data_IF_335540561793
#
_entry.id   IF_335540561793
#
_cell.length_a   1.000
_cell.length_b   1.000
_cell.length_c   1.000
_cell.angle_alpha   90.00
_cell.angle_beta   90.00
_cell.angle_gamma   90.00
#
_symmetry.space_group_name_H-M   'P 1'
#
loop_
_entity.id
_entity.type
_entity.pdbx_description
1 polymer ?
#
# COMPACT_ATOMS: atom_id res chain seq x y z
N UNK A 1 -2.91 -28.83 -17.10
CA UNK A 1 -2.34 -28.17 -15.78
C UNK A 1 -0.73 -28.63 -15.44
N UNK A 2 0.11 -27.69 -16.04
CA UNK A 2 1.47 -28.12 -16.02
C UNK A 2 2.27 -28.78 -14.27
N UNK A 3 2.79 -29.64 -14.43
CA UNK A 3 3.23 -30.31 -13.56
C UNK A 3 4.29 -29.72 -12.75
N UNK A 4 4.49 -29.43 -10.95
CA UNK A 4 5.30 -28.26 -10.42
C UNK A 4 6.74 -28.24 -11.09
N UNK A 5 7.41 -29.58 -11.51
CA UNK A 5 9.01 -29.57 -11.62
C UNK A 5 8.91 -28.70 -13.52
N UNK A 6 8.17 -29.03 -14.33
CA UNK A 6 7.79 -28.00 -15.36
C UNK A 6 7.87 -26.79 -15.43
N UNK A 7 7.13 -25.96 -14.67
CA UNK A 7 7.34 -24.87 -14.30
C UNK A 7 8.40 -24.16 -13.67
N UNK A 8 9.18 -25.36 -12.46
CA UNK A 8 10.04 -24.72 -12.14
C UNK A 8 11.17 -24.68 -12.48
N UNK A 9 11.75 -25.67 -13.53
CA UNK A 9 12.46 -26.01 -14.69
C UNK A 9 12.34 -24.29 -15.97
N UNK A 10 11.36 -24.34 -16.44
CA UNK A 10 11.05 -23.33 -16.53
C UNK A 10 11.43 -21.99 -16.67
N UNK A 11 11.16 -22.03 -15.67
CA UNK A 11 11.26 -20.51 -14.91
C UNK A 11 12.49 -20.47 -14.50
N UNK A 12 13.49 -21.46 -13.98
CA UNK A 12 14.89 -21.13 -13.99
C UNK A 12 15.87 -20.91 -15.35
N UNK A 13 15.12 -22.00 -16.72
CA UNK A 13 15.64 -21.66 -17.69
C UNK A 13 15.68 -19.96 -18.35
N UNK A 14 14.44 -19.18 -17.63
CA UNK A 14 14.00 -18.14 -18.41
C UNK A 14 15.28 -16.90 -17.72
N UNK A 15 15.04 -17.37 -16.15
CA UNK A 15 16.23 -16.40 -14.84
C UNK A 15 17.71 -16.88 -16.09
N UNK A 16 18.19 -17.72 -16.34
CA UNK A 16 19.60 -17.69 -16.89
C UNK A 16 19.42 -17.29 -18.21
N UNK A 17 18.40 -17.18 -18.64
CA UNK A 17 18.84 -16.72 -20.43
C UNK A 17 18.26 -14.57 -20.36
N UNK A 18 18.08 -14.13 -18.67
CA UNK A 18 17.88 -13.58 -18.44
C UNK A 18 18.89 -12.21 -18.14
N UNK A 19 19.09 -11.08 -18.38
CA UNK A 19 20.48 -10.48 -17.88
C UNK A 19 21.07 -10.34 -16.25
N UNK A 20 19.90 -11.39 -15.55
CA UNK A 20 19.73 -11.15 -14.20
C UNK A 20 21.58 -12.15 -14.08
N UNK A 21 22.23 -11.91 -12.79
CA UNK A 21 23.18 -13.02 -12.57
C UNK A 21 22.76 -14.24 -11.40
N UNK A 22 22.65 -15.17 -12.25
CA UNK A 22 22.53 -16.66 -11.37
C UNK A 22 23.19 -17.74 -11.04
N UNK A 23 23.49 -17.93 -9.42
CA UNK A 23 24.37 -18.79 -9.20
C UNK A 23 23.39 -19.96 -8.96
N UNK A 24 23.76 -21.15 -9.61
CA UNK A 24 23.31 -22.67 -8.82
C UNK A 24 24.07 -23.09 -7.85
N UNK A 25 23.61 -23.65 -6.70
CA UNK A 25 24.15 -24.20 -5.65
C UNK A 25 24.18 -25.91 -6.19
N UNK A 26 25.49 -26.66 -5.57
CA UNK A 26 25.57 -27.94 -6.22
C UNK A 26 24.91 -28.47 -7.33
N UNK A 27 24.91 -27.84 -8.68
CA UNK A 27 25.04 -28.51 -9.64
C UNK A 27 22.79 -28.59 -9.90
N UNK A 28 22.08 -28.22 -8.83
CA UNK A 28 20.94 -28.64 -8.67
C UNK A 28 19.49 -27.78 -8.95
N UNK A 29 18.84 -27.83 -9.41
CA UNK A 29 17.27 -27.35 -10.23
C UNK A 29 16.68 -26.49 -9.20
N UNK A 30 17.25 -26.95 -7.69
CA UNK A 30 16.25 -26.68 -6.36
C UNK A 30 16.69 -25.41 -5.78
N UNK A 31 18.24 -25.13 -5.82
CA UNK A 31 18.44 -23.93 -5.32
C UNK A 31 19.76 -23.31 -6.14
N UNK A 32 19.56 -22.11 -5.97
CA UNK A 32 19.99 -20.80 -6.43
C UNK A 32 20.09 -19.42 -5.74
N UNK A 33 21.29 -18.87 -6.48
CA UNK A 33 21.32 -17.14 -5.96
C UNK A 33 20.83 -16.51 -7.36
N UNK A 34 20.62 -15.30 -6.94
CA UNK A 34 19.91 -14.09 -8.04
C UNK A 34 20.42 -13.16 -7.42
N UNK A 35 21.08 -12.53 -8.21
CA UNK A 35 21.63 -10.64 -7.65
C UNK A 35 20.61 -10.22 -8.46
N UNK A 36 19.85 -9.50 -8.10
CA UNK A 36 18.91 -8.22 -8.50
C UNK A 36 19.69 -6.96 -7.87
N UNK A 37 20.10 -6.51 -9.17
CA UNK A 37 20.19 -4.99 -8.91
C UNK A 37 19.01 -3.60 -8.70
N UNK A 38 18.88 -3.73 -6.97
CA UNK A 38 18.09 -2.54 -6.68
C UNK A 38 17.86 -1.34 -7.63
N UNK A 39 16.71 -0.95 -7.78
CA UNK A 39 16.59 0.69 -8.38
C UNK A 39 17.76 1.59 -8.32
N UNK A 40 18.61 2.34 -9.23
CA UNK A 40 19.45 2.51 -9.22
C UNK A 40 19.49 4.02 -8.46
N UNK A 41 18.27 3.84 -8.55
CA UNK A 41 17.86 5.27 -7.86
C UNK A 41 17.69 4.96 -6.55
N UNK A 42 18.37 6.14 -5.66
CA UNK A 42 18.88 6.28 -4.35
C UNK A 42 17.17 6.34 -3.45
N UNK A 43 17.40 5.71 -2.39
CA UNK A 43 16.43 5.86 -1.39
C UNK A 43 15.75 7.36 -1.31
N UNK A 44 15.91 8.67 -1.37
CA UNK A 44 15.12 9.24 -1.77
C UNK A 44 14.40 9.38 -1.91
N UNK A 45 13.72 8.47 -3.71
CA UNK A 45 12.66 8.21 -4.04
C UNK A 45 11.40 7.80 -3.15
N UNK A 46 12.30 7.30 -1.86
CA UNK A 46 11.01 6.14 -1.13
C UNK A 46 10.34 6.86 -0.04
N UNK A 47 11.69 8.50 0.07
CA UNK A 47 10.98 9.18 1.19
C UNK A 47 10.75 10.67 0.87
N UNK A 48 10.76 10.77 -0.58
CA UNK A 48 10.01 11.56 -1.53
C UNK A 48 8.76 11.87 -1.84
N UNK A 49 8.50 10.43 -2.52
CA UNK A 49 7.87 9.84 -3.53
C UNK A 49 6.25 9.04 -2.61
N UNK A 50 7.46 7.82 -2.51
CA UNK A 50 6.59 6.74 -2.36
C UNK A 50 6.02 6.79 -0.88
N UNK A 51 6.49 7.41 0.36
CA UNK A 51 6.03 6.94 1.19
C UNK A 51 4.84 8.18 1.55
N UNK A 52 4.65 9.61 0.97
CA UNK A 52 3.95 10.36 1.06
C UNK A 52 2.56 9.83 0.13
N UNK A 53 2.85 9.19 -1.14
CA UNK A 53 1.72 9.00 -1.94
C UNK A 53 1.48 7.42 -1.18
N UNK A 54 1.65 6.37 -0.09
CA UNK A 54 0.86 5.70 0.44
C UNK A 54 0.39 6.30 1.37
N UNK A 55 0.57 7.08 2.26
CA UNK A 55 0.19 8.02 3.80
C UNK A 55 -1.33 8.29 3.33
N UNK A 56 -1.00 8.99 2.25
CA UNK A 56 -2.54 9.47 1.32
C UNK A 56 -3.23 8.59 0.57
N UNK A 57 -2.76 7.21 0.22
CA UNK A 57 -3.13 6.19 -0.29
C UNK A 57 -3.13 5.01 0.40
N UNK A 58 -3.23 4.81 1.24
CA UNK A 58 -2.93 3.10 2.09
C UNK A 58 -3.59 1.97 0.80
N UNK A 59 -2.80 1.21 0.77
CA UNK A 59 -3.17 0.00 0.42
C UNK A 59 -3.94 -0.98 1.48
N UNK A 60 -5.00 -1.12 1.97
CA UNK A 60 -5.52 -2.39 2.66
C UNK A 60 -5.99 -3.63 2.11
N UNK A 61 -5.59 -3.71 0.69
CA UNK A 61 -5.73 -5.12 -0.33
C UNK A 61 -4.61 -5.88 0.06
N UNK A 62 -3.02 -5.15 -0.18
CA UNK A 62 -2.14 -6.04 0.20
C UNK A 62 -0.86 -5.65 1.76
N UNK A 63 -1.49 -5.62 2.54
CA UNK A 63 -1.01 -5.09 3.63
C UNK A 63 0.10 -5.63 4.37
N UNK A 64 1.33 -4.85 4.87
CA UNK A 64 2.69 -4.90 5.16
C UNK A 64 1.75 -5.20 6.58
N UNK A 65 1.05 -4.38 7.42
CA UNK A 65 0.21 -4.37 8.16
C UNK A 65 -1.24 -4.99 8.72
N UNK A 66 -1.11 -6.36 8.91
CA UNK A 66 -2.60 -7.06 8.82
C UNK A 66 -3.36 -6.49 9.53
N UNK A 67 -3.50 -6.10 11.34
CA UNK A 67 -4.04 -5.64 11.80
C UNK A 67 -4.56 -4.32 11.53
N UNK A 68 -4.06 -3.42 11.25
CA UNK A 68 -4.22 -2.10 10.63
C UNK A 68 -4.91 -1.88 9.56
N UNK A 69 -4.58 -3.05 8.73
CA UNK A 69 -5.67 -3.18 7.43
C UNK A 69 -6.86 -3.73 7.60
N UNK A 70 -6.90 -4.57 8.23
CA UNK A 70 -8.01 -4.77 9.00
C UNK A 70 -9.28 -4.32 9.58
N UNK A 71 -8.22 -3.34 10.20
CA UNK A 71 -9.34 -1.93 11.22
C UNK A 71 -9.47 -1.37 10.32
N UNK A 72 -8.70 -0.91 8.84
CA UNK A 72 -9.26 0.06 7.94
C UNK A 72 -10.52 -0.36 7.55
N UNK A 73 -10.14 -2.07 6.81
CA UNK A 73 -11.69 -2.26 6.18
C UNK A 73 -12.68 -2.56 6.90
N UNK A 74 -12.54 -2.57 8.31
CA UNK A 74 -13.83 -3.01 9.36
C UNK A 74 -14.42 -1.41 9.70
N UNK A 75 -13.59 -0.98 10.21
CA UNK A 75 -13.74 0.32 10.75
C UNK A 75 -13.34 1.94 10.78
N UNK A 76 -13.34 2.76 9.17
CA UNK A 76 -12.19 3.35 9.20
C UNK A 76 -12.37 4.28 10.58
N UNK A 77 -13.55 5.00 10.83
CA UNK A 77 -13.42 6.05 11.94
C UNK A 77 -12.35 5.31 13.21
N UNK A 78 -12.34 4.11 13.49
CA UNK A 78 -11.36 3.73 14.81
C UNK A 78 -10.24 3.35 13.89
N UNK A 79 -9.84 3.15 12.50
CA UNK A 79 -8.79 3.57 12.21
C UNK A 79 -7.70 4.83 12.12
N UNK A 80 -8.75 5.52 12.02
CA UNK A 80 -8.31 6.86 11.94
C UNK A 80 -8.35 7.82 13.17
N UNK A 81 -8.17 7.35 14.05
CA UNK A 81 -8.33 7.51 15.44
C UNK A 81 -7.19 7.42 16.05
N UNK A 82 -6.65 5.97 15.56
CA UNK A 82 -5.43 5.54 15.84
C UNK A 82 -4.71 5.95 14.94
N UNK A 83 -4.20 6.16 13.67
CA UNK A 83 -3.53 7.21 13.13
C UNK A 83 -3.44 8.06 13.67
N UNK A 84 -3.71 8.91 14.68
CA UNK A 84 -3.93 10.22 14.79
C UNK A 84 -3.16 9.84 16.21
N UNK A 85 -3.41 8.94 16.88
CA UNK A 85 -2.69 8.56 18.12
C UNK A 85 -1.31 8.36 17.89
N UNK A 86 -1.07 7.84 16.79
CA UNK A 86 0.23 7.31 16.61
C UNK A 86 0.90 8.35 16.07
N UNK A 87 0.40 9.49 15.03
CA UNK A 87 1.08 10.81 15.14
C UNK A 87 1.67 11.46 16.01
N UNK A 88 1.03 11.40 17.08
CA UNK A 88 0.90 12.40 18.07
C UNK A 88 2.14 11.94 19.12
N UNK A 89 2.21 10.49 19.01
CA UNK A 89 3.64 9.55 19.96
C UNK A 89 4.30 9.47 19.08
N UNK A 90 4.67 9.98 18.16
CA UNK A 90 6.02 9.39 17.28
C UNK A 90 6.39 10.21 16.21
N UNK A 91 5.53 11.02 15.75
CA UNK A 91 5.89 12.02 14.56
C UNK A 91 5.45 13.54 15.44
N UNK A 92 6.16 14.25 16.40
CA UNK A 92 6.34 15.05 16.92
C UNK A 92 6.82 16.05 16.30
N UNK A 93 6.51 17.30 16.08
CA UNK A 93 7.69 18.43 14.83
C UNK A 93 8.69 18.79 16.33
N UNK A 94 8.92 18.14 17.20
CA UNK A 94 10.14 18.75 18.18
C UNK A 94 10.73 17.58 17.69
N UNK A 95 10.66 16.40 17.63
CA UNK A 95 11.77 15.55 17.15
C UNK A 95 12.69 15.53 15.92
N UNK A 96 12.26 16.59 14.73
CA UNK A 96 12.33 17.06 13.59
C UNK A 96 13.52 18.35 14.03
N UNK A 97 13.49 19.03 15.36
CA UNK A 97 14.73 19.81 15.28
C UNK A 97 13.98 21.40 14.78
N UNK A 98 12.62 21.09 14.16
CA UNK A 98 11.89 22.51 13.64
C UNK A 98 11.19 23.16 14.08
N UNK A 99 11.47 24.53 14.46
CA UNK A 99 10.79 25.50 15.31
C UNK A 99 9.22 25.01 14.77
N UNK A 100 8.04 25.63 15.58
CA UNK A 100 6.43 24.83 15.23
C UNK A 100 5.99 26.11 14.85
N UNK A 101 6.17 25.93 13.48
CA UNK A 101 4.74 26.21 12.57
C UNK A 101 3.78 26.43 13.12
N UNK A 102 2.94 27.53 13.53
CA UNK A 102 1.16 27.37 14.03
C UNK A 102 0.56 27.28 13.19
N UNK A 103 -0.27 25.61 12.53
CA UNK A 103 -1.22 26.03 11.88
C UNK A 103 -2.24 25.79 13.05
N UNK A 104 -3.31 26.63 13.41
CA UNK A 104 -4.70 27.19 13.73
C UNK A 104 -5.70 25.71 13.81
N UNK A 105 -5.93 25.35 15.02
CA UNK A 105 -6.99 24.55 15.00
C UNK A 105 -8.43 25.20 14.49
N UNK A 106 -8.39 24.35 13.05
CA UNK A 106 -9.97 24.16 12.69
C UNK A 106 -11.09 23.17 12.89
N UNK A 107 -11.98 23.11 14.61
CA UNK A 107 -12.67 22.76 13.73
C UNK A 107 -14.20 22.88 13.55
N UNK A 108 -14.99 22.26 12.38
CA UNK A 108 -16.00 22.74 12.59
C UNK A 108 -16.72 21.03 12.01
N UNK A 109 -16.96 21.00 13.15
CA UNK A 109 -18.82 20.12 13.08
C UNK A 109 -19.34 20.78 12.14
N UNK A 110 -20.01 20.04 11.60
CA UNK A 110 -21.34 20.08 10.51
C UNK A 110 -22.29 19.13 10.91
N UNK A 111 -23.32 19.26 11.45
CA UNK A 111 -24.18 18.76 12.10
C UNK A 111 -25.27 17.91 11.20
N UNK A 112 -25.93 16.53 11.72
CA UNK A 112 -26.56 15.86 10.87
C UNK A 112 -27.95 16.15 10.29
N UNK A 113 -28.72 15.49 9.33
CA UNK A 113 -29.86 14.88 9.31
C UNK A 113 -30.59 14.47 8.07
N UNK A 114 -30.81 12.99 8.33
CA UNK A 114 -31.97 12.70 7.23
C UNK A 114 -33.14 13.36 6.08
N UNK A 115 -32.93 13.14 4.69
CA UNK A 115 -34.52 12.47 4.27
C UNK A 115 -34.08 11.77 2.98
N UNK A 116 -35.33 10.82 3.04
CA UNK A 116 -35.51 9.35 2.05
C UNK A 116 -36.29 10.36 1.31
N UNK A 117 -36.09 10.17 -0.29
CA UNK A 117 -37.37 9.70 -1.00
C UNK A 117 -37.00 9.04 -2.69
N UNK A 118 -37.53 8.29 -2.91
CA UNK A 118 -38.21 7.16 -4.01
C UNK A 118 -38.40 8.40 -5.16
N UNK A 119 -37.35 7.59 -6.23
CA UNK A 119 -38.57 8.49 -7.58
C UNK A 119 -38.02 7.35 -8.64
N UNK A 120 -39.15 6.73 -9.51
CA UNK A 120 -39.26 6.17 -10.55
C UNK A 120 -39.37 6.43 -11.49
N UNK A 121 -38.23 6.04 -12.37
CA UNK A 121 -37.90 6.55 -13.90
C UNK A 121 -38.88 6.06 -14.83
N UNK A 122 -40.02 6.55 -15.38
CA UNK A 122 -41.12 6.58 -16.10
C UNK A 122 -40.44 6.70 -17.49
N UNK A 123 -40.12 5.72 -18.56
CA UNK A 123 -39.87 5.56 -19.89
C UNK A 123 -40.91 4.89 -20.49
N UNK A 124 -42.02 5.51 -21.03
CA UNK A 124 -42.55 4.89 -21.96
C UNK A 124 -42.12 5.42 -23.34
N UNK A 125 -42.11 4.12 -24.21
CA UNK A 125 -41.55 3.86 -25.55
C UNK A 125 -43.09 3.08 -26.24
N UNK A 126 -43.95 4.36 -27.51
CA UNK A 126 -44.96 3.94 -27.83
C UNK A 126 -43.95 2.83 -29.63
N UNK A 127 -44.67 2.02 -29.87
CA UNK A 127 -45.73 2.89 -30.73
C UNK A 127 -47.35 2.28 -31.02
#
# INVERSE_FOLDING_TARGET
MSSPSKRREMDLMKLMMSDYKVEMINDGMHEFYVDFHGPTDNLVNVFEVFLPQLLLYPNPSDPLNGEAAALMMRDRPAYEQRVKEFCLKYAKPEDIGAAPEEESSDEEMSDAESDSCDDQVAGQADP
#
